data_IF_995415773134
#
_entry.id   IF_995415773134
#
_cell.length_a   1.000
_cell.length_b   1.000
_cell.length_c   1.000
_cell.angle_alpha   90.00
_cell.angle_beta   90.00
_cell.angle_gamma   90.00
#
_symmetry.space_group_name_H-M   'P 1'
#
loop_
_entity.id
_entity.type
_entity.pdbx_description
1 polymer ?
#
# COMPACT_ATOMS: atom_id res chain seq x y z
N UNK A 1 -59.63 -69.81 -44.61
CA UNK A 1 -60.73 -68.40 -45.08
C UNK A 1 -59.35 -67.79 -44.70
N UNK A 2 -58.35 -66.88 -46.04
CA UNK A 2 -58.75 -65.21 -46.81
C UNK A 2 -57.93 -64.71 -45.46
N UNK A 3 -56.93 -63.89 -45.71
CA UNK A 3 -56.12 -63.49 -47.01
C UNK A 3 -54.68 -63.06 -46.41
N UNK A 4 -54.31 -63.50 -47.49
CA UNK A 4 -53.15 -62.53 -48.41
C UNK A 4 -52.10 -61.19 -47.78
N UNK A 5 -50.76 -61.30 -47.60
CA UNK A 5 -50.07 -60.75 -48.74
C UNK A 5 -49.88 -59.28 -47.93
N UNK A 6 -48.16 -58.70 -47.85
CA UNK A 6 -47.69 -57.98 -48.25
C UNK A 6 -47.21 -56.38 -47.73
N UNK A 7 -45.89 -56.64 -46.92
CA UNK A 7 -44.64 -56.13 -47.34
C UNK A 7 -44.68 -54.26 -46.97
N UNK A 8 -43.89 -53.76 -46.58
CA UNK A 8 -42.80 -52.90 -46.94
C UNK A 8 -41.94 -51.99 -46.02
N UNK A 9 -40.80 -52.13 -45.97
CA UNK A 9 -39.53 -51.57 -45.00
C UNK A 9 -40.15 -49.53 -45.59
N UNK A 10 -39.34 -49.43 -44.08
CA UNK A 10 -39.16 -47.57 -44.26
C UNK A 10 -38.00 -47.53 -43.29
N UNK A 11 -36.71 -47.27 -43.32
CA UNK A 11 -35.32 -47.03 -42.97
C UNK A 11 -35.94 -45.51 -43.05
N UNK A 12 -34.74 -44.24 -42.19
CA UNK A 12 -34.28 -43.30 -41.75
C UNK A 12 -33.02 -43.48 -40.78
N UNK A 13 -32.08 -43.06 -40.84
CA UNK A 13 -31.14 -42.84 -40.21
C UNK A 13 -30.97 -41.72 -39.30
N UNK A 14 -30.24 -40.82 -38.68
CA UNK A 14 -30.23 -39.82 -37.85
C UNK A 14 -28.62 -39.55 -36.89
N UNK A 15 -27.99 -39.32 -37.69
CA UNK A 15 -26.47 -38.93 -36.15
C UNK A 15 -26.54 -37.48 -36.12
N UNK A 16 -26.00 -37.04 -34.95
CA UNK A 16 -25.14 -36.05 -34.67
C UNK A 16 -25.28 -36.26 -33.56
N UNK A 17 -24.01 -35.80 -32.71
CA UNK A 17 -22.87 -35.46 -32.17
C UNK A 17 -23.18 -34.09 -31.95
N UNK A 18 -22.94 -33.63 -30.50
CA UNK A 18 -22.50 -32.34 -30.48
C UNK A 18 -23.29 -31.96 -29.07
N UNK A 19 -22.29 -32.06 -27.87
CA UNK A 19 -23.01 -31.01 -26.66
C UNK A 19 -21.91 -31.14 -25.34
N UNK A 20 -20.73 -31.56 -25.45
CA UNK A 20 -19.71 -31.04 -24.11
C UNK A 20 -19.65 -29.92 -24.07
N UNK A 21 -20.67 -29.59 -23.08
CA UNK A 21 -20.53 -27.98 -22.52
C UNK A 21 -19.28 -28.04 -21.44
N UNK A 22 -18.45 -28.06 -22.29
CA UNK A 22 -17.18 -27.22 -21.13
C UNK A 22 -17.43 -25.77 -20.85
N UNK A 23 -18.00 -25.67 -19.65
CA UNK A 23 -17.67 -25.00 -18.26
C UNK A 23 -16.66 -24.32 -18.26
N UNK A 24 -15.77 -23.28 -19.14
CA UNK A 24 -15.10 -22.87 -18.90
C UNK A 24 -15.01 -22.30 -17.68
N UNK A 25 -14.61 -23.27 -16.42
CA UNK A 25 -13.65 -23.13 -15.66
C UNK A 25 -12.71 -21.66 -15.72
N UNK A 26 -13.42 -20.53 -16.24
CA UNK A 26 -12.14 -19.21 -15.72
C UNK A 26 -11.61 -19.65 -14.47
N UNK A 27 -10.75 -20.51 -14.34
CA UNK A 27 -9.95 -20.32 -12.57
C UNK A 27 -9.59 -18.67 -12.58
N UNK A 28 -10.54 -18.09 -11.61
CA UNK A 28 -9.44 -16.83 -11.21
C UNK A 28 -8.22 -17.42 -10.45
N UNK A 29 -7.30 -17.24 -11.52
CA UNK A 29 -5.70 -17.49 -11.33
C UNK A 29 -5.69 -16.23 -10.54
N UNK A 30 -5.11 -16.74 -8.99
CA UNK A 30 -4.65 -16.00 -8.12
C UNK A 30 -3.27 -15.20 -8.58
N UNK A 31 -3.77 -14.33 -9.08
CA UNK A 31 -2.13 -13.45 -9.37
C UNK A 31 -1.54 -13.21 -8.04
N UNK A 32 -0.08 -13.52 -8.54
CA UNK A 32 0.79 -13.42 -7.50
C UNK A 32 0.74 -12.41 -6.87
N UNK A 33 0.72 -12.43 -5.44
CA UNK A 33 0.87 -11.19 -4.62
C UNK A 33 1.79 -11.57 -3.24
N UNK A 34 2.51 -11.07 -2.55
CA UNK A 34 3.16 -10.55 -1.73
C UNK A 34 2.56 -10.20 -0.42
N UNK A 35 2.65 -10.22 0.58
CA UNK A 35 1.99 -9.90 1.81
C UNK A 35 3.32 -9.62 2.80
N UNK A 36 3.72 -8.20 3.00
CA UNK A 36 4.55 -7.44 3.56
C UNK A 36 3.51 -7.48 5.21
N UNK A 37 4.19 -8.05 6.58
CA UNK A 37 3.51 -7.88 7.76
C UNK A 37 4.13 -6.78 8.22
N UNK A 38 2.64 -6.17 9.40
CA UNK A 38 3.24 -5.16 9.89
C UNK A 38 4.30 -5.09 10.27
N UNK A 39 5.00 -5.97 11.39
CA UNK A 39 5.70 -5.97 12.00
C UNK A 39 7.07 -5.97 11.12
N UNK A 40 7.06 -6.42 10.09
CA UNK A 40 8.37 -6.62 8.97
C UNK A 40 8.25 -4.57 8.26
N UNK A 41 7.48 -3.96 8.29
CA UNK A 41 7.24 -2.29 7.73
C UNK A 41 7.80 -1.93 8.92
N UNK A 42 7.17 -2.00 10.56
CA UNK A 42 7.96 -1.31 11.17
C UNK A 42 9.71 -1.27 11.43
N UNK A 43 10.41 -2.79 11.35
CA UNK A 43 11.45 -2.79 11.42
C UNK A 43 12.67 -2.11 10.21
N UNK A 44 11.22 -1.42 8.71
CA UNK A 44 11.74 -1.24 7.57
C UNK A 44 12.06 0.34 8.27
N UNK A 45 11.14 0.94 9.15
CA UNK A 45 11.36 2.72 9.68
C UNK A 45 11.96 2.91 10.60
N UNK A 46 12.01 1.60 11.21
CA UNK A 46 12.67 2.27 13.04
C UNK A 46 13.88 2.48 12.29
N UNK A 47 14.78 2.25 11.77
CA UNK A 47 16.32 2.61 11.45
C UNK A 47 16.54 4.12 10.74
N UNK A 48 15.25 4.62 10.59
CA UNK A 48 14.97 6.19 9.75
C UNK A 48 14.92 7.36 10.75
N UNK A 49 14.80 6.69 11.92
CA UNK A 49 14.33 7.61 12.97
C UNK A 49 15.17 7.42 14.66
N UNK A 50 15.10 8.54 15.21
CA UNK A 50 14.83 10.05 15.05
C UNK A 50 15.32 11.02 14.03
N UNK A 51 14.16 11.76 13.39
CA UNK A 51 14.56 12.30 12.61
C UNK A 51 14.22 13.96 12.59
N UNK A 52 15.22 14.63 12.70
CA UNK A 52 15.22 16.28 13.03
C UNK A 52 14.43 17.28 11.84
N UNK A 53 13.83 18.04 11.91
CA UNK A 53 13.25 18.79 10.73
C UNK A 53 13.82 20.09 11.20
N UNK A 54 14.17 21.02 11.08
CA UNK A 54 14.18 22.25 10.68
C UNK A 54 13.18 23.16 10.33
N UNK A 55 12.69 24.10 10.88
CA UNK A 55 11.45 25.17 11.01
C UNK A 55 11.93 26.48 10.64
N UNK A 56 12.62 26.66 9.87
CA UNK A 56 12.51 28.21 9.30
C UNK A 56 13.60 28.69 9.96
N UNK A 57 14.57 27.66 10.63
CA UNK A 57 15.46 28.24 11.27
C UNK A 57 15.22 28.79 12.87
N UNK A 58 14.14 28.98 12.83
CA UNK A 58 13.47 29.15 14.61
C UNK A 58 13.30 27.41 15.29
N UNK A 59 13.16 27.00 15.27
CA UNK A 59 12.82 25.78 16.14
C UNK A 59 13.30 24.09 15.00
N UNK A 60 13.93 23.36 15.44
CA UNK A 60 13.84 21.69 15.31
C UNK A 60 12.87 21.13 15.89
N UNK A 61 12.42 20.19 15.30
CA UNK A 61 11.34 19.19 15.13
C UNK A 61 11.78 18.34 14.88
N UNK A 62 12.01 17.32 16.10
CA UNK A 62 12.81 16.18 16.30
C UNK A 62 11.05 15.58 16.41
N UNK A 63 11.52 14.04 15.19
CA UNK A 63 9.89 12.91 15.22
C UNK A 63 10.92 11.80 15.83
N UNK A 64 10.24 11.41 16.61
CA UNK A 64 10.57 9.92 16.64
C UNK A 64 10.47 8.61 16.22
N UNK A 65 11.07 8.05 17.06
CA UNK A 65 9.61 6.23 15.91
C UNK A 65 8.83 6.23 15.57
N UNK A 66 8.26 6.00 14.92
CA UNK A 66 6.60 6.03 14.25
C UNK A 66 5.72 4.66 15.11
N UNK A 67 5.02 5.15 15.62
CA UNK A 67 4.32 3.26 15.36
C UNK A 67 3.44 2.74 14.38
N UNK A 68 3.46 2.47 13.59
CA UNK A 68 2.62 2.27 12.40
C UNK A 68 1.54 0.74 13.14
N UNK A 69 0.38 1.52 12.30
CA UNK A 69 -0.84 1.20 12.16
C UNK A 69 -1.61 0.21 10.74
N UNK A 70 -2.23 -0.79 10.40
CA UNK A 70 -2.99 -0.77 9.78
C UNK A 70 -4.42 -0.76 9.29
N UNK A 71 -4.80 0.30 8.05
CA UNK A 71 -5.84 1.03 8.50
C UNK A 71 -6.94 0.45 6.87
N UNK A 72 -7.06 -0.88 7.17
CA UNK A 72 -7.91 -1.69 5.52
C UNK A 72 -8.69 -0.89 5.31
N UNK A 73 -10.03 -0.42 6.03
CA UNK A 73 -11.33 -0.02 5.85
C UNK A 73 -11.00 1.33 4.60
N UNK A 74 -10.09 2.30 5.15
CA UNK A 74 -9.65 3.44 4.44
C UNK A 74 -8.47 2.76 3.47
N UNK A 75 -7.96 1.84 2.82
CA UNK A 75 -6.93 1.37 2.16
C UNK A 75 -5.36 2.57 2.85
N UNK A 76 -5.28 2.35 3.80
CA UNK A 76 -3.95 3.58 4.44
C UNK A 76 -3.51 2.94 5.35
N UNK A 77 -2.17 3.76 6.00
CA UNK A 77 -1.32 3.12 6.75
C UNK A 77 -2.06 4.47 8.02
N UNK A 78 -1.75 4.17 9.28
CA UNK A 78 -1.44 5.72 10.01
C UNK A 78 -0.31 5.01 10.61
N UNK A 79 0.34 6.30 10.98
CA UNK A 79 1.16 6.34 11.90
C UNK A 79 1.46 7.48 13.34
N UNK A 80 1.54 7.04 14.21
CA UNK A 80 1.33 7.75 15.77
C UNK A 80 3.14 8.15 16.10
N UNK A 81 3.08 9.21 16.23
CA UNK A 81 4.31 9.90 16.48
C UNK A 81 4.75 10.63 17.31
N UNK A 82 5.75 10.51 18.50
CA UNK A 82 6.05 11.21 19.35
C UNK A 82 6.78 12.63 18.59
N UNK A 83 6.77 13.54 19.42
CA UNK A 83 7.50 14.55 18.68
C UNK A 83 8.23 15.44 19.51
N UNK A 84 9.67 16.08 19.66
CA UNK A 84 10.07 16.92 20.45
C UNK A 84 10.77 18.36 19.93
N UNK A 85 10.01 19.31 20.22
CA UNK A 85 10.21 20.89 19.71
C UNK A 85 11.14 22.04 20.39
N UNK A 86 12.71 22.12 19.89
CA UNK A 86 13.53 22.85 21.06
C UNK A 86 14.25 23.68 19.67
N UNK A 87 14.87 24.69 20.17
CA UNK A 87 15.08 26.02 19.46
C UNK A 87 15.71 26.84 20.12
N UNK A 88 16.94 27.96 19.76
CA UNK A 88 16.72 29.41 20.28
C UNK A 88 15.91 30.07 20.38
N UNK A 89 14.38 30.39 19.99
CA UNK A 89 13.43 31.11 20.59
C UNK A 89 12.66 30.30 21.95
N UNK A 90 12.93 28.96 22.39
CA UNK A 90 12.45 28.09 23.31
C UNK A 90 13.11 28.06 24.27
N UNK A 91 12.81 28.28 25.48
CA UNK A 91 13.50 27.92 27.05
C UNK A 91 14.13 26.48 27.48
N UNK A 92 13.29 25.45 26.69
CA UNK A 92 13.86 23.95 26.68
C UNK A 92 13.46 23.40 25.32
N UNK A 93 13.24 21.92 25.60
CA UNK A 93 12.40 21.29 24.68
C UNK A 93 11.06 20.90 25.08
N UNK A 94 10.24 21.02 24.49
CA UNK A 94 8.37 20.35 24.48
C UNK A 94 8.04 19.22 23.54
N UNK A 95 7.58 18.10 24.67
CA UNK A 95 7.13 17.16 23.71
C UNK A 95 6.21 17.13 23.31
N UNK A 96 4.90 16.59 22.05
CA UNK A 96 4.65 16.45 21.75
C UNK A 96 3.75 15.35 21.07
N UNK A 97 2.81 15.13 19.94
CA UNK A 97 2.31 13.99 19.09
C UNK A 97 1.99 14.42 17.84
N UNK A 98 1.90 13.65 17.46
CA UNK A 98 1.39 14.05 15.34
C UNK A 98 0.90 12.36 15.04
N UNK A 99 -0.51 12.52 15.00
CA UNK A 99 -0.95 11.12 13.78
C UNK A 99 -0.93 12.06 12.26
N UNK A 100 -0.40 10.66 11.50
CA UNK A 100 -0.26 11.06 9.93
C UNK A 100 -1.08 9.31 9.14
N UNK A 101 -1.49 9.86 8.27
CA UNK A 101 -2.38 8.41 7.19
C UNK A 101 -1.78 8.72 6.06
N UNK A 102 -1.35 7.89 5.67
CA UNK A 102 -1.54 7.77 4.06
C UNK A 102 -1.19 6.41 3.04
N UNK A 103 -1.36 6.35 2.15
CA UNK A 103 -1.59 5.64 0.54
C UNK A 103 -0.24 5.27 0.93
N UNK A 104 -0.18 4.00 0.02
CA UNK A 104 1.61 3.64 -0.42
C UNK A 104 0.71 2.89 -1.93
N UNK A 105 1.86 3.93 -2.95
CA UNK A 105 2.15 3.13 -4.09
C UNK A 105 3.74 2.84 -4.62
N UNK A 106 3.44 1.71 -5.70
CA UNK A 106 4.53 1.68 -6.32
C UNK A 106 5.38 2.68 -7.46
N UNK A 107 6.45 2.67 -7.11
CA UNK A 107 7.47 3.83 -8.32
C UNK A 107 7.70 2.80 -9.08
N UNK A 108 7.56 2.64 -10.10
CA UNK A 108 8.53 1.76 -10.98
C UNK A 108 9.64 2.09 -11.79
N UNK A 109 10.34 3.28 -11.77
CA UNK A 109 10.48 4.13 -12.30
C UNK A 109 12.21 3.69 -11.57
N UNK A 110 12.18 4.11 -10.10
CA UNK A 110 13.26 3.59 -8.80
C UNK A 110 12.96 2.51 -8.14
N UNK A 111 12.28 1.52 -8.09
CA UNK A 111 11.77 0.29 -7.73
C UNK A 111 11.71 0.55 -6.27
N UNK A 112 10.79 1.55 -6.19
CA UNK A 112 10.32 2.04 -4.61
C UNK A 112 9.25 2.12 -4.41
N UNK A 113 8.79 1.71 -2.97
CA UNK A 113 8.04 2.13 -1.84
C UNK A 113 7.40 3.39 -1.32
N UNK A 114 6.55 4.14 -2.35
CA UNK A 114 6.33 5.79 -1.45
C UNK A 114 4.80 5.89 -1.04
N UNK A 115 4.73 6.77 0.07
CA UNK A 115 4.03 7.35 0.68
C UNK A 115 3.11 8.47 -0.41
N UNK A 116 2.29 8.32 -0.12
CA UNK A 116 0.79 9.37 -1.16
C UNK A 116 -0.07 9.94 -0.13
N UNK A 117 -0.79 10.81 -0.95
CA UNK A 117 -2.11 11.41 -0.19
C UNK A 117 -1.83 11.57 0.84
N UNK A 118 -0.70 11.90 1.82
CA UNK A 118 -0.69 12.25 2.92
C UNK A 118 -1.58 13.59 3.89
N UNK A 119 -2.43 12.75 4.75
CA UNK A 119 -3.08 13.44 5.70
C UNK A 119 -2.20 13.32 7.01
N UNK A 120 -2.13 14.84 7.09
CA UNK A 120 -1.65 15.22 9.02
C UNK A 120 -2.64 15.23 9.63
N UNK A 121 -2.45 14.91 10.71
CA UNK A 121 -3.71 15.09 11.99
C UNK A 121 -2.85 16.91 12.39
N UNK A 122 -3.47 16.78 13.80
CA UNK A 122 -2.88 18.06 14.00
C UNK A 122 -1.79 17.65 15.23
N UNK A 123 -0.69 18.61 15.34
CA UNK A 123 0.10 17.98 16.29
C UNK A 123 -0.26 19.12 17.46
N UNK A 124 0.01 18.01 18.48
CA UNK A 124 -0.22 18.59 19.59
C UNK A 124 0.82 18.78 20.77
N UNK A 125 1.29 19.59 21.52
CA UNK A 125 2.06 20.12 22.47
C UNK A 125 1.38 20.54 23.60
N UNK A 126 1.17 19.68 24.52
CA UNK A 126 0.12 20.32 26.07
C UNK A 126 0.94 21.24 26.94
N UNK A 127 2.50 21.39 26.61
CA UNK A 127 3.11 21.94 27.41
C UNK A 127 3.49 23.41 26.77
N UNK A 128 3.40 23.31 25.40
CA UNK A 128 3.88 24.43 24.45
C UNK A 128 2.69 25.78 24.50
N UNK A 129 3.28 27.14 24.24
CA UNK A 129 2.04 27.63 23.94
C UNK A 129 1.38 27.89 22.60
N UNK A 130 0.25 27.99 22.98
CA UNK A 130 -0.98 27.28 21.74
C UNK A 130 -0.61 28.37 20.68
N UNK A 131 -0.05 29.80 20.45
CA UNK A 131 -0.08 30.46 19.16
C UNK A 131 1.69 29.74 18.61
N UNK A 132 2.59 29.47 19.03
CA UNK A 132 3.43 28.34 18.62
C UNK A 132 3.39 27.33 18.09
N UNK A 133 2.20 26.34 18.77
CA UNK A 133 1.49 24.99 18.14
C UNK A 133 0.72 25.39 17.32
N UNK A 134 -0.01 26.40 16.86
CA UNK A 134 -0.87 26.93 15.80
C UNK A 134 0.00 27.49 14.53
N UNK A 135 0.91 27.83 14.84
CA UNK A 135 2.46 28.18 13.72
C UNK A 135 2.88 26.83 13.56
N UNK A 136 3.23 26.00 13.78
CA UNK A 136 3.56 24.48 13.56
C UNK A 136 2.31 23.88 12.82
N UNK A 137 1.61 23.80 13.45
CA UNK A 137 0.16 23.38 12.47
C UNK A 137 -0.10 23.97 10.99
N UNK A 138 0.02 25.11 10.69
CA UNK A 138 -0.33 25.77 9.79
C UNK A 138 1.26 25.28 8.60
N UNK A 139 2.78 25.28 9.30
CA UNK A 139 3.42 24.81 8.51
C UNK A 139 3.63 23.57 8.15
N UNK A 140 2.87 22.75 9.28
CA UNK A 140 3.16 21.39 9.30
C UNK A 140 2.95 20.50 7.86
N UNK A 141 1.82 21.23 6.72
CA UNK A 141 1.49 20.30 6.23
C UNK A 141 2.88 20.17 4.54
N UNK A 142 3.46 21.51 4.63
CA UNK A 142 4.21 22.05 3.60
C UNK A 142 5.50 21.03 4.49
N UNK A 143 6.13 20.92 5.79
CA UNK A 143 6.77 20.61 6.34
C UNK A 143 7.28 18.79 5.97
N UNK A 144 5.87 17.98 6.30
CA UNK A 144 5.49 16.91 6.16
C UNK A 144 5.75 15.92 4.69
N UNK A 145 5.37 17.43 3.22
CA UNK A 145 5.47 16.98 2.27
C UNK A 145 7.07 16.74 1.86
N UNK A 146 7.55 17.58 2.56
CA UNK A 146 9.05 17.76 1.87
C UNK A 146 10.03 16.64 2.61
N UNK A 147 9.50 16.75 4.19
CA UNK A 147 10.29 15.13 4.65
C UNK A 147 9.95 13.47 4.08
N UNK A 148 8.88 13.47 3.65
CA UNK A 148 7.82 12.27 2.87
C UNK A 148 8.69 12.29 1.90
N UNK A 149 8.90 12.97 0.68
CA UNK A 149 9.52 12.97 -0.53
C UNK A 149 11.30 12.07 -0.39
N UNK A 150 11.66 12.24 0.92
CA UNK A 150 12.98 11.33 1.26
C UNK A 150 12.43 10.22 1.51
N UNK A 151 11.27 9.56 2.16
CA UNK A 151 10.95 8.44 2.56
C UNK A 151 10.31 7.07 1.96
N UNK A 152 11.54 6.73 1.25
CA UNK A 152 11.42 5.06 0.60
C UNK A 152 11.37 4.23 1.73
N UNK A 153 10.31 4.03 1.80
CA UNK A 153 9.25 2.92 2.74
C UNK A 153 10.85 1.91 2.73
N UNK A 154 10.95 1.16 1.24
CA UNK A 154 11.75 0.11 1.29
C UNK A 154 11.99 -0.07 -0.58
N UNK A 155 13.84 -0.02 -0.85
CA UNK A 155 13.73 -0.26 -2.16
C UNK A 155 13.71 -2.15 -1.88
N UNK A 156 12.56 -2.56 -3.16
CA UNK A 156 12.77 -3.77 -2.67
C UNK A 156 13.71 -4.38 -3.62
N UNK A 157 14.74 -5.53 -2.99
CA UNK A 157 15.77 -6.02 -3.32
C UNK A 157 15.93 -6.46 -4.79
N UNK A 158 16.83 -6.26 -5.73
CA UNK A 158 16.65 -6.87 -6.85
C UNK A 158 16.23 -8.47 -6.54
N UNK A 159 16.72 -8.95 -5.49
CA UNK A 159 16.78 -10.82 -5.38
C UNK A 159 15.14 -11.08 -4.99
N UNK A 160 14.19 -10.17 -4.43
CA UNK A 160 13.04 -10.53 -3.92
C UNK A 160 12.13 -10.06 -5.45
N UNK A 161 12.78 -9.37 -6.35
CA UNK A 161 11.69 -8.79 -7.69
C UNK A 161 12.66 -9.76 -8.78
N UNK A 162 14.27 -9.98 -9.00
CA UNK A 162 13.93 -10.49 -9.92
C UNK A 162 13.39 -12.35 -10.95
N UNK A 163 12.46 -13.22 -9.81
CA UNK A 163 11.69 -14.02 -9.91
C UNK A 163 10.61 -13.28 -11.04
N UNK A 164 10.13 -12.08 -10.73
CA UNK A 164 8.81 -11.86 -11.38
C UNK A 164 9.18 -10.97 -12.40
N UNK A 165 10.64 -10.34 -12.31
CA UNK A 165 10.98 -9.11 -13.20
C UNK A 165 11.07 -10.14 -14.74
N UNK A 166 12.24 -11.97 -14.63
CA UNK A 166 12.03 -12.49 -15.37
C UNK A 166 11.04 -12.98 -16.01
N UNK A 167 9.84 -12.72 -15.21
CA UNK A 167 8.61 -13.56 -16.22
C UNK A 167 7.77 -11.96 -16.59
N UNK A 168 8.40 -11.30 -16.34
CA UNK A 168 7.40 -10.00 -17.35
C UNK A 168 6.79 -9.40 -16.34
N UNK A 169 6.79 -9.62 -14.97
CA UNK A 169 6.04 -8.65 -13.70
C UNK A 169 6.19 -7.90 -13.15
N UNK A 170 5.73 -6.75 -12.51
CA UNK A 170 6.05 -6.06 -12.02
C UNK A 170 5.26 -5.26 -10.99
N UNK A 171 5.48 -5.03 -9.61
CA UNK A 171 4.96 -4.62 -8.69
C UNK A 171 3.41 -3.77 -8.82
N UNK A 172 2.37 -4.10 -8.89
CA UNK A 172 1.10 -3.37 -9.48
C UNK A 172 0.19 -2.62 -8.25
N UNK A 173 -0.89 -3.05 -8.20
CA UNK A 173 -1.71 -2.13 -6.93
C UNK A 173 -1.25 -2.32 -4.92
N UNK A 174 -0.80 -1.33 -4.58
CA UNK A 174 -0.28 -1.81 -2.96
C UNK A 174 -1.91 -1.90 -2.18
N UNK A 175 -2.44 -2.76 -1.90
CA UNK A 175 -3.94 -2.72 -0.90
C UNK A 175 -3.04 -3.61 0.35
N UNK A 176 -3.62 -2.44 1.66
CA UNK A 176 -3.67 -2.52 3.12
C UNK A 176 -4.30 -3.25 3.42
N UNK A 177 -4.16 -4.84 3.60
CA UNK A 177 -5.09 -6.09 4.32
C UNK A 177 -5.44 -5.92 6.08
N UNK A 178 -6.10 -6.52 6.80
CA UNK A 178 -5.62 -6.24 8.47
C UNK A 178 -4.69 -7.64 8.73
N UNK A 179 -3.96 -8.40 7.56
CA UNK A 179 -2.67 -9.03 7.63
C UNK A 179 -1.75 -8.12 7.21
N UNK A 180 -0.92 -7.25 6.55
CA UNK A 180 -0.64 -6.79 6.38
C UNK A 180 -0.09 -5.83 4.64
N UNK A 181 0.63 -5.37 4.17
CA UNK A 181 0.31 -5.03 2.98
C UNK A 181 0.58 -5.51 1.74
N UNK A 182 -0.59 -5.88 1.36
CA UNK A 182 -0.29 -6.86 -0.19
C UNK A 182 -0.12 -6.18 -1.60
N UNK A 183 0.91 -6.43 -1.83
CA UNK A 183 1.40 -6.16 -3.36
C UNK A 183 0.99 -7.49 -4.44
N UNK A 184 0.14 -7.03 -5.45
CA UNK A 184 -0.33 -7.25 -6.67
C UNK A 184 0.49 -7.44 -7.70
N UNK A 185 1.05 -8.74 -8.24
CA UNK A 185 1.91 -8.21 -9.68
C UNK A 185 1.08 -8.64 -10.71
N UNK A 186 1.87 -7.59 -11.27
CA UNK A 186 0.86 -7.44 -13.05
C UNK A 186 2.21 -7.34 -13.83
N UNK A 187 1.58 -7.88 -15.57
CA UNK A 187 2.66 -8.04 -16.31
C UNK A 187 2.73 -6.98 -16.67
N UNK A 188 4.46 -6.57 -17.05
CA UNK A 188 5.21 -5.42 -17.64
C UNK A 188 4.66 -4.90 -18.98
N UNK A 189 3.97 -3.67 -18.90
CA UNK A 189 3.79 -3.27 -20.34
C UNK A 189 5.38 -3.15 -20.95
N UNK A 190 4.75 -3.93 -22.36
CA UNK A 190 6.05 -3.82 -23.32
C UNK A 190 6.66 -2.59 -23.67
#
# INVERSE_FOLDING_TARGET
MLHRRRFLTATTRGLALGGVALLAARGAQAQPSYTVPLAQLQAMVDPKFPRSVPVQGLFNLTVQTPHLRLLPEVNRLGAAMALDVAGPALRRSYPGSLDVEFALRYEASDRTLRAHQIQLGRMEFPSLRPAVTELLNAYGPQLAEQSLREVTLHQLRPQDTAVFDGLGLQPGPITVTAKGLTVAFVTKAP
#
